data_IF_099002618442
#
_entry.id   IF_099002618442
#
_cell.length_a   1.000
_cell.length_b   1.000
_cell.length_c   1.000
_cell.angle_alpha   90.00
_cell.angle_beta   90.00
_cell.angle_gamma   90.00
#
_symmetry.space_group_name_H-M   'P 1'
#
loop_
_entity.id
_entity.type
_entity.pdbx_description
1 polymer ?
#
# COMPACT_ATOMS: atom_id res chain seq x y z
N UNK A 1 -27.89 5.00 -31.22
CA UNK A 1 -27.09 3.66 -31.11
C UNK A 1 -27.42 4.12 -29.38
N UNK A 2 -27.70 3.15 -28.59
CA UNK A 2 -27.92 2.93 -27.08
C UNK A 2 -26.32 3.12 -26.35
N UNK A 3 -26.43 3.62 -25.53
CA UNK A 3 -24.88 3.60 -24.82
C UNK A 3 -25.07 1.98 -24.03
N UNK A 4 -24.61 0.88 -23.91
CA UNK A 4 -24.26 -0.25 -23.30
C UNK A 4 -23.16 0.66 -21.84
N UNK A 5 -24.49 1.22 -20.52
CA UNK A 5 -23.39 1.88 -19.97
C UNK A 5 -23.37 0.20 -19.34
N UNK A 6 -21.84 -0.40 -19.45
CA UNK A 6 -21.60 -1.78 -18.23
C UNK A 6 -21.56 -1.39 -17.28
N UNK A 7 -22.41 -1.85 -15.92
CA UNK A 7 -22.25 -1.88 -14.99
C UNK A 7 -21.12 -2.62 -14.43
N UNK A 8 -19.58 -1.74 -14.25
CA UNK A 8 -18.63 -2.17 -12.94
C UNK A 8 -19.32 -3.02 -12.65
N UNK A 9 -18.76 -4.39 -12.16
CA UNK A 9 -19.28 -4.93 -10.98
C UNK A 9 -18.43 -4.57 -10.15
N UNK A 10 -19.05 -4.22 -8.56
CA UNK A 10 -19.16 -3.69 -7.10
C UNK A 10 -18.27 -4.77 -6.59
N UNK A 11 -16.86 -4.30 -7.12
CA UNK A 11 -15.65 -5.43 -6.30
C UNK A 11 -15.42 -5.07 -4.94
N UNK A 12 -16.40 -5.06 -3.97
CA UNK A 12 -15.85 -4.78 -2.60
C UNK A 12 -14.50 -5.27 -1.71
N UNK A 13 -13.66 -4.79 -1.34
CA UNK A 13 -12.67 -4.76 -0.40
C UNK A 13 -13.63 -5.97 0.22
N UNK A 14 -12.23 -6.92 0.62
CA UNK A 14 -12.70 -7.68 1.99
C UNK A 14 -12.85 -6.99 3.18
N UNK A 15 -13.71 -7.32 4.04
CA UNK A 15 -13.68 -7.02 5.86
C UNK A 15 -12.77 -7.71 6.27
N UNK A 16 -11.36 -7.17 6.42
CA UNK A 16 -9.77 -7.26 7.33
C UNK A 16 -10.08 -6.93 8.93
N UNK A 17 -8.97 -7.97 9.52
CA UNK A 17 -8.93 -7.34 10.84
C UNK A 17 -8.26 -5.73 10.70
N UNK A 18 -8.59 -4.60 11.20
CA UNK A 18 -7.76 -3.58 12.02
C UNK A 18 -7.29 -3.53 13.19
N UNK A 19 -7.57 -3.93 14.46
CA UNK A 19 -6.85 -4.37 15.24
C UNK A 19 -5.96 -5.05 15.41
N UNK A 20 -4.55 -4.35 15.84
CA UNK A 20 -3.14 -4.79 15.97
C UNK A 20 -3.23 -5.82 16.72
N UNK A 21 -3.75 -5.88 18.22
CA UNK A 21 -3.64 -7.19 18.85
C UNK A 21 -3.98 -8.34 18.17
N UNK A 22 -5.47 -8.38 17.48
CA UNK A 22 -5.36 -9.43 17.02
C UNK A 22 -5.13 -10.36 15.87
N UNK A 23 -4.09 -9.34 14.93
CA UNK A 23 -3.15 -9.63 13.98
C UNK A 23 -2.01 -10.14 14.63
N UNK A 24 -1.73 -9.40 15.82
CA UNK A 24 -0.14 -10.06 16.31
C UNK A 24 -0.50 -11.56 17.02
N UNK A 25 -1.82 -11.40 17.75
CA UNK A 25 -2.35 -13.01 18.53
C UNK A 25 -2.31 -13.77 17.13
N UNK A 26 -2.62 -13.70 15.88
CA UNK A 26 -2.87 -14.38 14.74
C UNK A 26 -2.15 -14.72 14.38
N UNK A 27 -0.75 -14.13 14.55
CA UNK A 27 0.52 -14.14 13.99
C UNK A 27 1.20 -15.43 14.83
N UNK A 28 1.02 -14.71 16.14
CA UNK A 28 1.76 -16.14 17.07
C UNK A 28 1.50 -17.26 17.26
N UNK A 29 0.30 -17.96 16.89
CA UNK A 29 -0.18 -19.00 16.48
C UNK A 29 -0.09 -19.49 15.35
N UNK A 30 -0.25 -18.68 14.24
CA UNK A 30 -0.34 -19.33 13.23
C UNK A 30 1.12 -19.33 12.70
N UNK A 31 1.97 -18.88 12.98
CA UNK A 31 3.52 -18.73 12.10
C UNK A 31 4.22 -19.69 11.78
N UNK A 32 4.02 -21.01 12.47
CA UNK A 32 4.83 -22.23 11.95
C UNK A 32 4.21 -22.96 10.83
N UNK A 33 2.71 -22.45 10.57
CA UNK A 33 2.05 -23.08 9.45
C UNK A 33 2.48 -21.62 8.21
N UNK A 34 3.19 -20.37 8.29
CA UNK A 34 3.42 -19.87 7.57
C UNK A 34 4.62 -20.28 6.96
N UNK A 35 4.81 -20.23 5.72
CA UNK A 35 5.50 -20.02 4.26
C UNK A 35 7.32 -19.43 5.29
N UNK A 36 7.93 -19.98 5.54
CA UNK A 36 9.27 -19.36 5.95
C UNK A 36 9.32 -19.25 7.51
N UNK A 37 8.31 -19.95 8.40
CA UNK A 37 7.77 -19.16 9.67
C UNK A 37 7.73 -17.65 9.74
N UNK A 38 7.11 -17.36 8.24
CA UNK A 38 6.84 -15.80 8.40
C UNK A 38 7.43 -14.82 8.70
N UNK A 39 8.98 -15.16 7.70
CA UNK A 39 10.21 -14.35 7.92
C UNK A 39 10.23 -13.29 6.70
N UNK A 40 8.87 -13.33 5.60
CA UNK A 40 8.52 -12.46 5.10
C UNK A 40 7.74 -11.14 5.80
N UNK A 41 7.61 -11.23 7.36
CA UNK A 41 6.71 -10.63 7.76
C UNK A 41 7.56 -9.60 9.01
N UNK A 42 8.63 -10.29 8.68
CA UNK A 42 9.48 -9.87 9.95
C UNK A 42 10.31 -8.15 9.49
N UNK A 43 10.87 -8.48 7.96
CA UNK A 43 11.60 -7.02 7.23
C UNK A 43 12.67 -7.54 8.15
N UNK A 44 13.69 -7.04 7.15
CA UNK A 44 15.13 -6.93 7.28
C UNK A 44 15.50 -5.69 7.20
N UNK A 45 14.86 -4.69 6.31
CA UNK A 45 15.22 -3.20 5.79
C UNK A 45 16.10 -2.56 7.11
N UNK A 46 17.99 -2.26 6.85
CA UNK A 46 18.11 -1.47 7.73
C UNK A 46 18.08 -0.46 8.53
N UNK A 47 16.61 0.23 7.98
CA UNK A 47 16.27 1.42 8.55
C UNK A 47 15.05 1.45 8.91
N UNK A 48 14.23 0.52 9.87
CA UNK A 48 12.72 -0.30 10.36
C UNK A 48 12.84 1.16 11.25
N UNK A 49 12.00 2.08 11.53
CA UNK A 49 11.67 2.86 12.29
C UNK A 49 11.07 2.17 13.67
N UNK A 50 11.36 2.22 14.83
CA UNK A 50 10.96 1.63 16.05
C UNK A 50 8.87 1.74 16.38
N UNK A 51 7.98 0.85 16.28
CA UNK A 51 7.06 1.23 16.57
C UNK A 51 6.57 2.27 17.90
N UNK A 52 7.58 2.66 18.76
CA UNK A 52 7.55 3.78 19.64
C UNK A 52 7.02 4.85 18.62
N UNK A 53 7.42 5.30 18.05
CA UNK A 53 7.43 6.51 17.16
C UNK A 53 6.14 6.64 16.15
N UNK A 54 5.15 5.45 15.99
CA UNK A 54 3.82 5.82 15.37
C UNK A 54 3.01 6.58 16.32
N UNK A 55 2.89 6.72 17.53
CA UNK A 55 2.18 7.32 17.92
C UNK A 55 2.26 8.67 17.73
N UNK A 56 3.39 8.87 17.62
CA UNK A 56 3.96 10.87 17.61
C UNK A 56 3.77 11.07 15.80
N UNK A 57 3.53 9.85 15.04
CA UNK A 57 3.61 10.17 13.59
C UNK A 57 2.81 11.11 13.20
N UNK A 58 2.58 12.29 12.37
CA UNK A 58 1.86 13.14 11.66
C UNK A 58 1.28 12.57 10.46
N UNK A 59 2.68 11.94 9.76
CA UNK A 59 1.89 10.96 8.03
C UNK A 59 2.56 9.78 8.80
N UNK A 60 1.88 8.65 8.07
CA UNK A 60 1.68 6.91 7.91
C UNK A 60 1.94 6.36 6.51
N UNK A 61 2.75 6.45 6.39
CA UNK A 61 3.28 5.76 4.91
C UNK A 61 3.86 3.99 5.21
N UNK A 62 3.24 3.21 4.03
CA UNK A 62 3.18 1.82 3.71
C UNK A 62 3.95 2.41 2.29
N UNK A 63 5.25 1.57 2.62
CA UNK A 63 5.83 1.37 1.41
C UNK A 63 5.62 -0.19 0.67
N UNK A 64 4.79 -0.42 -0.13
CA UNK A 64 4.50 -1.43 -0.56
C UNK A 64 5.12 -2.66 -1.79
N UNK A 65 5.53 -3.61 -1.80
CA UNK A 65 5.54 -4.63 -2.65
C UNK A 65 4.98 -5.11 -3.25
N UNK A 66 4.75 -5.96 -4.61
CA UNK A 66 3.74 -6.63 -5.01
C UNK A 66 4.21 -7.98 -5.57
N UNK A 67 5.53 -8.07 -5.27
CA UNK A 67 6.35 -9.68 -5.05
C UNK A 67 6.37 -9.65 -3.81
N UNK A 68 7.06 -11.03 -3.90
CA UNK A 68 7.30 -11.65 -2.25
C UNK A 68 8.62 -10.99 -1.93
N UNK A 69 9.13 -11.19 -0.79
CA UNK A 69 10.10 -10.63 0.54
C UNK A 69 11.23 -11.65 -0.19
N UNK A 70 11.00 -12.53 -0.34
CA UNK A 70 12.28 -13.73 -1.63
C UNK A 70 12.20 -13.00 -2.60
N UNK A 71 11.86 -12.60 -3.63
CA UNK A 71 12.32 -11.69 -4.81
C UNK A 71 12.51 -10.74 -4.58
N UNK A 72 12.67 -9.72 -3.82
CA UNK A 72 12.91 -8.57 -3.68
C UNK A 72 14.02 -8.15 -2.56
N UNK A 73 14.34 -9.38 -2.04
CA UNK A 73 15.33 -9.12 -0.66
C UNK A 73 16.61 -8.54 -1.32
N UNK A 74 17.36 -8.27 -2.35
CA UNK A 74 18.31 -8.22 -2.90
C UNK A 74 17.65 -6.51 -3.67
N UNK A 75 16.54 -6.07 -3.79
CA UNK A 75 16.56 -4.99 -4.48
C UNK A 75 16.46 -3.70 -3.20
N UNK A 76 17.31 -2.61 -3.51
CA UNK A 76 17.68 -1.53 -2.76
C UNK A 76 16.15 -0.69 -3.15
N UNK A 77 15.60 -0.35 -4.49
CA UNK A 77 14.39 0.74 -4.74
C UNK A 77 13.50 1.12 -3.58
N UNK A 78 12.80 -0.21 -3.15
CA UNK A 78 12.08 0.69 -1.40
C UNK A 78 12.58 0.79 -0.66
N UNK A 79 13.70 -0.05 -0.11
CA UNK A 79 14.78 0.68 0.93
C UNK A 79 14.92 1.66 0.15
N UNK A 80 15.61 2.36 -0.45
CA UNK A 80 15.48 3.92 -0.41
C UNK A 80 14.28 4.64 -0.88
N UNK A 81 13.29 4.10 -1.11
CA UNK A 81 11.48 4.89 -1.06
C UNK A 81 11.36 4.83 0.40
N UNK A 82 11.89 4.18 1.23
CA UNK A 82 11.40 4.44 2.51
C UNK A 82 12.52 5.30 2.94
N UNK A 83 13.26 5.28 2.95
CA UNK A 83 14.54 6.28 3.69
C UNK A 83 14.60 7.64 3.29
N UNK A 84 13.81 7.55 1.70
CA UNK A 84 13.41 9.52 1.19
C UNK A 84 12.15 9.63 2.19
N UNK A 85 11.05 8.96 2.26
CA UNK A 85 10.21 8.76 3.33
C UNK A 85 10.37 9.32 4.65
N UNK A 86 11.42 8.35 5.14
CA UNK A 86 12.01 9.36 6.72
C UNK A 86 12.90 9.96 6.66
N UNK A 87 13.07 10.86 5.60
CA UNK A 87 13.66 12.19 5.84
C UNK A 87 12.90 13.10 5.65
N UNK A 88 11.23 12.68 5.89
CA UNK A 88 10.32 13.77 5.65
C UNK A 88 10.19 14.19 7.09
N UNK A 89 10.15 15.37 8.18
CA UNK A 89 9.68 15.70 9.17
C UNK A 89 8.28 14.93 9.66
N UNK A 90 8.00 14.07 10.59
CA UNK A 90 6.72 13.69 11.14
C UNK A 90 6.30 12.04 10.37
N UNK A 91 6.88 12.03 9.25
CA UNK A 91 6.53 10.78 8.60
C UNK A 91 6.81 9.48 9.27
N UNK A 92 6.45 8.36 9.56
CA UNK A 92 6.21 7.23 9.51
C UNK A 92 6.46 6.35 8.90
N UNK A 93 7.57 5.03 8.48
CA UNK A 93 7.46 4.57 7.71
C UNK A 93 7.20 3.07 7.68
N UNK A 94 6.62 2.15 7.07
CA UNK A 94 6.75 0.38 7.28
C UNK A 94 6.41 0.02 6.11
N UNK A 95 6.94 -1.07 5.92
CA UNK A 95 6.92 -1.84 4.45
C UNK A 95 6.02 -3.12 4.84
N UNK A 96 5.72 -3.39 3.49
CA UNK A 96 4.65 -4.67 3.35
C UNK A 96 4.77 -5.20 1.73
N UNK A 97 4.45 -6.84 1.88
CA UNK A 97 5.29 -7.75 0.40
C UNK A 97 4.27 -8.13 0.31
N UNK A 98 4.18 -9.14 -1.00
CA UNK A 98 2.82 -9.98 -1.37
C UNK A 98 3.34 -11.36 -0.75
N UNK A 99 2.26 -11.40 0.23
CA UNK A 99 2.63 -12.97 0.65
C UNK A 99 2.94 -14.14 -0.07
N UNK A 100 3.59 -15.04 0.07
CA UNK A 100 3.45 -16.29 -0.60
C UNK A 100 2.55 -16.53 -0.57
N UNK A 101 2.15 -17.68 -1.74
CA UNK A 101 0.99 -17.95 -1.98
C UNK A 101 0.00 -18.75 -1.92
N UNK A 102 0.72 -20.10 -0.69
CA UNK A 102 0.50 -20.76 0.36
C UNK A 102 0.08 -20.60 1.71
N UNK A 103 0.26 -19.09 1.86
CA UNK A 103 -0.28 -18.31 2.68
C UNK A 103 -2.04 -17.33 2.75
N UNK A 104 -1.98 -17.27 1.83
CA UNK A 104 -2.95 -16.52 1.46
C UNK A 104 -4.16 -17.25 1.58
N UNK A 105 -4.63 -18.54 1.47
CA UNK A 105 -6.37 -18.81 2.08
C UNK A 105 -5.84 -19.12 3.64
N UNK A 106 -5.12 -18.87 3.90
CA UNK A 106 -4.66 -18.99 5.47
C UNK A 106 -5.05 -17.41 6.46
N UNK A 107 -4.48 -16.65 5.79
CA UNK A 107 -4.47 -14.76 6.26
C UNK A 107 -6.19 -14.77 5.91
N UNK A 108 -6.66 -15.27 4.61
CA UNK A 108 -8.23 -15.06 4.10
C UNK A 108 -9.10 -15.47 5.24
N UNK A 109 -8.76 -16.54 5.33
CA UNK A 109 -9.91 -17.39 6.63
C UNK A 109 -10.05 -16.83 8.32
N UNK A 110 -8.86 -15.88 8.40
CA UNK A 110 -8.71 -15.09 9.44
C UNK A 110 -9.21 -13.50 9.15
N UNK A 111 -8.79 -13.00 8.21
CA UNK A 111 -9.41 -11.87 7.82
C UNK A 111 -8.72 -10.86 7.92
N UNK A 112 -6.73 -11.60 7.69
CA UNK A 112 -5.91 -10.85 7.72
C UNK A 112 -5.50 -9.90 6.85
N UNK A 113 -5.33 -8.99 6.49
CA UNK A 113 -5.17 -8.00 5.57
C UNK A 113 -3.73 -8.59 4.58
N UNK A 114 -3.71 -9.02 3.27
CA UNK A 114 -2.60 -9.52 2.55
C UNK A 114 -1.34 -8.44 2.86
N UNK A 115 -1.53 -7.34 2.58
CA UNK A 115 0.07 -6.69 2.95
C UNK A 115 -0.06 -6.37 4.37
N UNK A 116 0.88 -6.46 5.23
CA UNK A 116 0.55 -6.64 6.71
C UNK A 116 2.16 -5.65 6.80
N UNK A 117 2.14 -4.48 7.08
CA UNK A 117 3.63 -4.02 7.66
C UNK A 117 4.31 -4.72 8.73
N UNK A 118 5.76 -4.88 7.96
CA UNK A 118 6.46 -5.70 8.74
C UNK A 118 6.99 -5.59 10.24
N UNK A 119 6.84 -4.20 10.32
CA UNK A 119 7.28 -3.58 11.81
C UNK A 119 5.69 -3.63 12.74
N UNK A 120 4.68 -2.68 11.73
CA UNK A 120 3.35 -2.27 12.85
C UNK A 120 2.60 -3.70 12.92
N UNK A 121 2.75 -4.68 12.16
CA UNK A 121 1.76 -5.89 11.79
C UNK A 121 -0.06 -4.80 11.72
N UNK A 122 -0.03 -3.91 11.17
CA UNK A 122 -1.12 -3.30 10.86
C UNK A 122 -1.38 -3.48 9.30
N UNK A 123 -2.47 -3.44 8.89
CA UNK A 123 -3.00 -3.94 7.49
C UNK A 123 -2.85 -1.82 6.25
N UNK A 124 -2.42 -2.03 5.54
CA UNK A 124 -3.06 -0.38 4.74
C UNK A 124 -3.71 0.57 5.47
N UNK A 125 -5.02 0.21 5.59
CA UNK A 125 -6.00 1.38 6.45
C UNK A 125 -5.29 1.35 7.81
N UNK A 126 -4.09 1.16 8.12
CA UNK A 126 -3.73 2.20 9.12
C UNK A 126 -2.94 3.19 8.88
N UNK A 127 -2.87 3.30 7.45
CA UNK A 127 -1.94 4.18 6.94
C UNK A 127 -2.33 5.53 6.33
N UNK A 128 -1.81 6.49 5.88
CA UNK A 128 -2.40 7.81 5.42
C UNK A 128 -1.85 7.37 3.68
N UNK A 129 -0.97 7.29 3.52
CA UNK A 129 -0.31 6.88 2.73
C UNK A 129 0.28 5.41 1.92
N UNK A 130 -0.27 4.70 0.87
CA UNK A 130 0.58 3.70 0.22
C UNK A 130 0.70 3.86 -0.91
N UNK A 131 2.80 3.81 -0.37
CA UNK A 131 3.89 3.82 -1.56
C UNK A 131 3.98 2.68 -2.86
N UNK A 132 3.31 1.97 -3.35
CA UNK A 132 3.74 0.96 -4.71
C UNK A 132 5.43 1.42 -5.35
N UNK A 133 6.30 0.33 -4.71
CA UNK A 133 7.40 0.42 -5.40
C UNK A 133 7.14 -0.82 -6.36
N UNK A 134 7.13 -0.47 -7.90
CA UNK A 134 7.08 -1.48 -8.65
C UNK A 134 8.40 -1.66 -9.82
N UNK A 135 8.51 -2.75 -9.87
CA UNK A 135 10.28 -2.96 -10.79
C UNK A 135 9.71 -3.85 -11.81
N UNK A 136 8.81 -4.13 -11.98
CA UNK A 136 8.58 -5.26 -13.13
C UNK A 136 6.92 -5.10 -13.61
N UNK A 137 6.51 -4.93 -14.43
CA UNK A 137 5.42 -4.79 -15.47
C UNK A 137 4.15 -6.01 -15.02
N UNK A 138 4.61 -7.11 -15.12
CA UNK A 138 3.69 -8.52 -14.96
C UNK A 138 3.73 -8.47 -13.39
N UNK A 139 4.16 -7.89 -12.32
CA UNK A 139 3.58 -7.61 -10.70
C UNK A 139 2.23 -6.94 -10.64
N UNK A 140 2.14 -5.89 -11.72
CA UNK A 140 0.86 -5.04 -11.67
C UNK A 140 -0.49 -6.04 -11.39
N UNK A 141 -0.34 -7.07 -11.97
CA UNK A 141 -1.06 -8.47 -12.02
C UNK A 141 -1.66 -8.56 -10.27
N UNK A 142 -1.01 -8.85 -9.48
CA UNK A 142 -1.05 -8.35 -8.26
C UNK A 142 -1.92 -7.61 -7.32
N UNK A 143 -1.78 -6.04 -8.05
CA UNK A 143 -2.47 -4.86 -7.62
C UNK A 143 -3.27 -5.25 -7.20
N UNK A 144 -4.79 -5.32 -8.21
CA UNK A 144 -6.38 -5.43 -7.52
C UNK A 144 -6.50 -6.52 -6.52
N UNK A 145 -5.96 -7.57 -6.63
CA UNK A 145 -6.00 -9.08 -5.19
C UNK A 145 -5.60 -8.04 -3.92
N UNK A 146 -4.46 -7.67 -4.05
CA UNK A 146 -3.79 -7.20 -3.07
C UNK A 146 -4.53 -5.77 -2.40
N UNK A 147 -4.79 -4.99 -2.55
CA UNK A 147 -6.04 -3.86 -2.82
C UNK A 147 -7.17 -4.57 -2.01
N UNK A 148 -7.93 -5.46 -2.75
CA UNK A 148 -8.92 -5.79 -2.42
C UNK A 148 -9.03 -6.91 -1.13
N UNK A 149 -7.95 -7.73 -1.00
CA UNK A 149 -7.65 -8.47 0.25
C UNK A 149 -7.25 -7.93 1.37
N UNK A 150 -6.25 -6.50 1.19
CA UNK A 150 -5.80 -5.67 2.16
C UNK A 150 -7.43 -4.56 2.71
N UNK A 151 -8.39 -4.84 2.38
CA UNK A 151 -9.32 -4.00 3.05
C UNK A 151 -9.52 -2.51 1.93
N UNK A 152 -8.91 -2.40 0.86
CA UNK A 152 -8.39 -0.98 0.31
C UNK A 152 -9.49 -1.10 -0.79
N UNK A 153 -10.22 -0.13 -0.82
CA UNK A 153 -11.72 0.21 -2.39
C UNK A 153 -10.57 0.16 -3.61
N UNK A 154 -10.86 -0.85 -4.80
CA UNK A 154 -10.34 -1.12 -5.75
C UNK A 154 -9.87 -0.26 -6.53
N UNK A 155 -11.24 0.77 -7.05
CA UNK A 155 -10.93 2.12 -7.51
C UNK A 155 -11.15 3.86 -7.13
N UNK A 156 -10.07 4.68 -7.67
CA UNK A 156 -10.08 5.72 -6.95
C UNK A 156 -11.45 6.50 -6.49
N UNK A 157 -12.12 6.38 -7.37
CA UNK A 157 -13.49 7.47 -6.88
C UNK A 157 -13.96 7.10 -5.63
N UNK A 158 -13.89 5.62 -4.87
CA UNK A 158 -14.27 5.33 -4.09
C UNK A 158 -13.35 5.57 -2.96
N UNK A 159 -11.56 5.65 -2.97
CA UNK A 159 -11.05 5.85 -2.03
C UNK A 159 -10.84 7.94 -1.79
N UNK A 160 -11.16 8.35 -2.83
CA UNK A 160 -11.18 9.93 -2.76
C UNK A 160 -12.58 10.38 -2.30
N UNK A 161 -13.85 9.80 -1.84
CA UNK A 161 -14.95 9.72 -0.86
C UNK A 161 -14.33 9.39 0.44
N UNK A 162 -13.85 8.51 1.05
CA UNK A 162 -13.55 7.92 2.09
C UNK A 162 -12.27 8.67 2.49
N UNK A 163 -12.03 9.36 4.08
CA UNK A 163 -11.17 9.55 4.42
C UNK A 163 -10.37 8.62 5.64
N UNK A 164 -11.06 7.51 5.76
CA UNK A 164 -10.59 6.30 5.96
C UNK A 164 -9.54 5.03 5.69
N UNK A 165 -9.36 5.41 4.53
CA UNK A 165 -8.92 4.92 3.30
C UNK A 165 -7.24 5.26 2.90
N UNK A 166 -6.40 4.81 2.77
CA UNK A 166 -4.82 5.43 2.53
C UNK A 166 -5.57 5.96 0.76
N UNK A 167 -4.35 7.32 0.67
CA UNK A 167 -3.87 7.54 -0.85
C UNK A 167 -3.06 6.11 -1.41
N UNK A 168 -3.57 5.83 -2.96
CA UNK A 168 -2.64 4.60 -3.13
C UNK A 168 -1.97 6.10 -4.68
N UNK A 169 -0.24 5.29 -4.19
CA UNK A 169 0.63 5.56 -5.28
C UNK A 169 1.19 4.77 -5.64
N UNK A 170 1.67 4.89 -7.21
CA UNK A 170 2.48 4.20 -7.63
C UNK A 170 3.60 4.51 -8.39
N UNK A 171 5.30 4.24 -7.72
CA UNK A 171 6.43 4.78 -8.54
C UNK A 171 7.04 3.39 -8.77
N UNK A 172 8.04 3.69 -9.29
CA UNK A 172 9.50 2.50 -9.74
C UNK A 172 9.78 3.11 -11.15
N UNK A 173 10.58 1.74 -11.33
CA UNK A 173 11.36 2.26 -12.57
C UNK A 173 10.12 1.91 -14.35
N UNK A 174 9.30 1.29 -14.12
CA UNK A 174 7.82 0.74 -14.92
C UNK A 174 6.55 1.90 -14.89
N UNK A 175 6.75 2.66 -13.81
CA UNK A 175 5.92 3.71 -13.39
C UNK A 175 5.23 3.84 -14.87
N UNK A 176 5.73 4.55 -15.84
CA UNK A 176 5.56 5.67 -17.03
C UNK A 176 4.88 4.54 -17.65
N UNK A 177 5.41 2.99 -17.87
CA UNK A 177 4.24 2.21 -19.05
C UNK A 177 2.89 2.06 -17.85
N UNK A 178 2.79 2.57 -16.22
CA UNK A 178 1.39 1.98 -15.66
C UNK A 178 0.34 3.37 -16.12
N UNK A 179 0.37 4.17 -17.18
CA UNK A 179 -0.47 4.68 -17.82
C UNK A 179 -2.21 4.70 -18.25
N UNK A 180 -2.09 3.12 -18.56
CA UNK A 180 -2.79 1.96 -18.58
C UNK A 180 -3.68 2.32 -17.41
N UNK A 181 -3.62 2.35 -16.50
CA UNK A 181 -3.58 2.31 -14.51
C UNK A 181 -4.27 2.87 -14.20
N UNK A 182 -3.93 4.81 -15.42
CA UNK A 182 -4.11 5.81 -14.88
C UNK A 182 -5.14 6.49 -16.01
N UNK A 183 -5.25 5.82 -16.77
CA UNK A 183 -5.83 6.27 -18.30
C UNK A 183 -7.27 6.98 -18.05
N UNK A 184 -7.77 7.34 -18.71
CA UNK A 184 -9.22 8.39 -18.86
C UNK A 184 -10.28 7.48 -19.41
N UNK A 185 -9.99 6.20 -19.25
CA UNK A 185 -11.51 5.01 -19.74
C UNK A 185 -12.54 4.68 -18.59
N UNK A 186 -13.79 5.07 -18.80
CA UNK A 186 -14.84 5.60 -17.75
C UNK A 186 -14.84 6.58 -17.11
N UNK A 187 -14.26 7.67 -17.78
CA UNK A 187 -14.37 9.26 -16.81
C UNK A 187 -13.25 9.13 -15.99
N UNK A 188 -12.64 8.05 -15.65
CA UNK A 188 -11.46 8.30 -14.42
C UNK A 188 -12.19 7.34 -13.44
N UNK A 189 -13.14 7.17 -13.61
CA UNK A 189 -13.72 6.22 -12.49
C UNK A 189 -12.98 5.10 -12.02
N UNK A 190 -12.49 4.11 -13.12
CA UNK A 190 -11.86 3.09 -13.13
C UNK A 190 -10.31 2.70 -12.54
N UNK A 191 -9.78 4.10 -12.64
CA UNK A 191 -8.24 4.30 -11.83
C UNK A 191 -7.84 3.16 -10.43
N UNK A 192 -6.91 2.46 -10.66
CA UNK A 192 -6.42 1.34 -9.91
C UNK A 192 -5.65 2.20 -8.54
N UNK A 193 -5.16 3.20 -9.04
CA UNK A 193 -4.08 4.49 -8.30
C UNK A 193 -4.42 5.60 -8.43
N UNK A 194 -4.41 6.57 -7.10
CA UNK A 194 -5.11 7.39 -7.01
C UNK A 194 -3.76 8.58 -7.96
N UNK A 195 -2.18 8.10 -7.99
CA UNK A 195 -1.38 8.78 -8.60
C UNK A 195 -0.30 8.28 -8.86
N UNK A 196 0.38 8.64 -9.85
CA UNK A 196 1.99 7.56 -10.58
C UNK A 196 2.77 8.92 -10.21
N UNK A 197 3.93 8.06 -9.52
CA UNK A 197 5.27 9.12 -9.67
C UNK A 197 5.89 8.47 -10.84
N UNK A 198 6.22 9.35 -11.58
CA UNK A 198 7.51 9.53 -12.94
C UNK A 198 8.73 9.66 -12.73
N UNK A 199 9.73 9.22 -12.75
CA UNK A 199 10.96 9.93 -12.57
C UNK A 199 11.78 9.99 -11.32
N UNK A 200 12.94 9.82 -10.61
CA UNK A 200 13.60 10.04 -9.75
C UNK A 200 12.84 10.01 -8.01
N UNK A 201 12.87 9.35 -7.23
CA UNK A 201 12.11 9.29 -6.21
C UNK A 201 12.42 10.28 -5.01
N UNK A 202 13.51 10.28 -5.25
CA UNK A 202 14.70 11.63 -4.06
C UNK A 202 13.81 13.30 -4.05
N UNK A 203 13.08 13.21 -5.38
CA UNK A 203 12.56 14.30 -5.26
C UNK A 203 11.14 14.81 -5.20
N UNK A 204 10.77 13.78 -6.70
CA UNK A 204 8.88 13.66 -6.42
C UNK A 204 8.38 13.11 -5.64
N UNK A 205 8.59 12.25 -4.88
CA UNK A 205 8.46 11.10 -3.54
C UNK A 205 8.46 12.13 -2.13
N UNK A 206 9.20 12.78 -2.15
CA UNK A 206 9.51 13.40 -1.01
C UNK A 206 8.64 14.49 -0.93
N UNK A 207 8.44 15.30 -2.00
CA UNK A 207 7.68 16.36 -2.41
C UNK A 207 6.31 16.06 -2.35
N UNK A 208 5.71 14.89 -2.91
CA UNK A 208 4.53 14.19 -2.75
C UNK A 208 4.06 14.58 -1.31
N UNK A 209 5.19 13.73 -0.61
CA UNK A 209 4.74 13.30 1.16
C UNK A 209 4.81 14.55 1.64
N UNK A 210 5.68 15.80 1.55
CA UNK A 210 5.24 17.40 1.93
C UNK A 210 4.08 17.66 1.90
N UNK A 211 3.10 17.55 0.54
CA UNK A 211 1.90 18.17 0.14
C UNK A 211 1.38 17.83 1.01
N UNK A 212 1.10 16.30 0.80
CA UNK A 212 0.22 15.56 1.80
C UNK A 212 0.19 15.79 2.95
N UNK A 213 0.89 15.64 4.05
CA UNK A 213 1.47 16.38 5.25
C UNK A 213 1.14 17.61 5.87
N UNK A 214 1.70 18.60 4.41
CA UNK A 214 0.86 20.12 4.97
C UNK A 214 -0.31 20.05 4.20
N UNK A 215 -1.15 19.76 3.47
CA UNK A 215 -2.71 19.54 3.26
C UNK A 215 -3.61 18.94 4.41
N UNK A 216 -3.54 17.65 4.58
CA UNK A 216 -3.56 17.07 5.98
C UNK A 216 -3.14 17.68 7.07
N UNK A 217 -2.70 18.57 7.37
CA UNK A 217 -2.29 19.81 8.32
C UNK A 217 -3.16 20.91 8.61
N UNK A 218 -3.56 21.07 7.21
CA UNK A 218 -4.40 21.99 7.47
C UNK A 218 -6.15 21.49 7.15
N UNK A 219 -6.42 20.18 7.09
CA UNK A 219 -7.64 19.54 7.03
C UNK A 219 -8.25 19.48 5.38
N UNK A 220 -7.21 19.60 4.86
CA UNK A 220 -7.83 19.52 3.18
C UNK A 220 -8.41 18.10 3.05
N UNK A 221 -8.92 17.64 1.57
CA UNK A 221 -9.34 16.42 1.68
C UNK A 221 -8.41 16.08 0.47
N UNK A 222 -8.70 14.78 0.42
CA UNK A 222 -7.89 14.07 -0.47
C UNK A 222 -7.69 14.64 -2.01
N UNK A 223 -8.84 15.24 -2.28
CA UNK A 223 -9.01 16.03 -3.46
C UNK A 223 -8.15 16.81 -4.03
N UNK A 224 -8.63 17.86 -3.02
CA UNK A 224 -7.78 19.27 -2.82
C UNK A 224 -6.26 19.02 -2.47
N UNK A 225 -5.97 17.92 -2.04
CA UNK A 225 -4.63 17.38 -1.65
C UNK A 225 -3.70 17.01 -2.96
N UNK A 226 -4.15 16.38 -4.09
CA UNK A 226 -4.27 15.54 -5.71
C UNK A 226 -4.29 17.05 -6.39
#
# INVERSE_FOLDING_TARGET
>A
MAEAGGVIPTLSPARVLSDRGAILEWYRTHRAALSGHGVWTLGNEPNVQPFALWASARLRVLVARLSTYRDVAASMSHALVGQIAREVEGVYVDYAYLPPPRNYDLMRRFGVPLWLGTTTKQGPLAFDVLGISNSISAELLNLPNLLLESGVPLFKAERMSRPDVPLVILGGANSAQTAILHGEWDRGRAFLVDAVIVGEAEVAFRRFLQVVLEGKGRGLTKQEIL
#
